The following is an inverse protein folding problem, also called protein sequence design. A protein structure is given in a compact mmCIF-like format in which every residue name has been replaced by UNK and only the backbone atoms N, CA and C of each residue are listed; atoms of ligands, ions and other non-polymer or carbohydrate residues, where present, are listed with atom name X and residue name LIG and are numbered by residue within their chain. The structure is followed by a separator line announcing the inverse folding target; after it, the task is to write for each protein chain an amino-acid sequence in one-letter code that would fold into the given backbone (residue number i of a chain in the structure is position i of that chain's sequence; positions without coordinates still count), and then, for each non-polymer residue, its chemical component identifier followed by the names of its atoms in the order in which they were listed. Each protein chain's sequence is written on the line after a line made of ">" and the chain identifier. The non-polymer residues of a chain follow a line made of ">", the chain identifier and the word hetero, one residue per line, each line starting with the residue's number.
data_IF_698700086618
#
_entry.id   IF_698700086618
#
_cell.length_a   1.000
_cell.length_b   1.000
_cell.length_c   1.000
_cell.angle_alpha   90.00
_cell.angle_beta   90.00
_cell.angle_gamma   90.00
#
_symmetry.space_group_name_H-M   'P 1'
#
loop_
_entity.id
_entity.type
_entity.pdbx_description
1 polymer ?
#
# COMPACT_ATOMS: atom_id res chain seq x y z
N UNK A 1 -10.92 -14.64 -12.21
CA UNK A 1 -9.72 -14.64 -12.88
C UNK A 1 -8.68 -13.47 -11.68
N UNK A 2 -7.88 -14.21 -11.11
CA UNK A 2 -7.37 -13.53 -10.17
C UNK A 2 -6.25 -12.87 -10.72
N UNK A 3 -6.20 -11.28 -10.51
CA UNK A 3 -4.98 -10.89 -10.38
C UNK A 3 -3.76 -11.28 -9.49
N UNK A 4 -3.66 -12.83 -9.69
CA UNK A 4 -2.59 -12.66 -8.76
C UNK A 4 -1.13 -12.27 -9.48
N UNK A 5 -0.38 -11.49 -8.85
CA UNK A 5 1.12 -10.35 -8.85
C UNK A 5 0.41 -8.95 -9.25
N UNK A 6 -0.48 -8.75 -9.03
CA UNK A 6 -1.29 -6.99 -8.68
C UNK A 6 -0.97 -6.62 -7.50
N UNK A 7 -0.42 -5.97 -7.32
CA UNK A 7 -0.57 -4.81 -5.73
C UNK A 7 -0.47 -3.81 -5.65
N UNK A 8 -1.99 -3.03 -4.89
CA UNK A 8 -2.27 -1.96 -4.59
C UNK A 8 -1.92 -1.02 -3.70
N UNK A 9 -0.85 -0.22 -3.51
CA UNK A 9 -0.14 0.81 -2.75
C UNK A 9 -0.95 2.20 -2.25
N UNK A 10 -1.33 2.33 -1.21
CA UNK A 10 -1.96 3.67 -0.90
C UNK A 10 -1.20 4.21 0.49
N UNK A 11 -0.55 5.26 0.03
CA UNK A 11 0.29 5.85 0.85
C UNK A 11 -0.32 7.22 1.03
N UNK A 12 -0.44 7.50 2.12
CA UNK A 12 -0.47 8.95 3.00
C UNK A 12 0.47 9.99 2.62
N UNK A 13 0.30 10.87 2.17
CA UNK A 13 1.43 12.00 1.29
C UNK A 13 0.71 13.09 1.46
N UNK A 14 1.15 14.54 0.79
CA UNK A 14 0.42 15.64 0.34
C UNK A 14 0.57 15.18 -1.23
N UNK A 15 -0.32 15.74 -1.86
CA UNK A 15 -0.44 15.26 -3.36
C UNK A 15 0.71 15.42 -3.81
N UNK A 16 1.63 14.62 -4.28
CA UNK A 16 2.98 15.05 -5.21
C UNK A 16 3.13 14.08 -6.08
N UNK A 17 2.54 14.71 -7.55
CA UNK A 17 3.22 13.76 -8.92
C UNK A 17 4.31 12.93 -8.45
N UNK A 18 5.77 13.83 -8.44
CA UNK A 18 6.96 13.10 -8.31
C UNK A 18 6.88 12.14 -7.40
N UNK A 19 6.39 12.44 -6.36
CA UNK A 19 6.44 11.12 -5.35
C UNK A 19 5.63 10.06 -5.41
N UNK A 20 4.59 10.22 -6.51
CA UNK A 20 3.90 9.31 -7.01
C UNK A 20 4.29 8.49 -7.85
N UNK A 21 5.12 8.77 -8.41
CA UNK A 21 5.51 8.22 -9.81
C UNK A 21 7.14 7.61 -8.86
N UNK A 22 7.63 8.05 -8.00
CA UNK A 22 8.99 7.67 -7.08
C UNK A 22 8.82 6.24 -6.21
N UNK A 23 7.27 6.10 -5.83
CA UNK A 23 6.51 5.45 -5.16
C UNK A 23 6.29 4.21 -6.09
N UNK A 24 5.74 4.37 -7.34
CA UNK A 24 5.46 3.46 -8.19
C UNK A 24 6.74 2.59 -8.81
N UNK A 25 8.04 3.61 -9.01
CA UNK A 25 8.96 2.76 -9.64
C UNK A 25 9.37 1.77 -8.59
N UNK A 26 9.77 2.18 -7.33
CA UNK A 26 10.40 1.43 -5.75
C UNK A 26 9.46 0.19 -5.72
N UNK A 27 7.89 0.35 -5.75
CA UNK A 27 7.22 -0.88 -5.32
C UNK A 27 7.58 -1.94 -6.41
N UNK A 28 7.53 -1.36 -7.90
CA UNK A 28 8.28 -2.71 -8.76
C UNK A 28 9.52 -3.12 -8.85
N UNK A 29 10.22 -2.28 -9.04
CA UNK A 29 11.90 -2.54 -8.17
C UNK A 29 11.81 -3.42 -7.15
N UNK A 30 11.29 -3.26 -6.14
CA UNK A 30 11.34 -4.36 -4.72
C UNK A 30 10.53 -5.45 -4.74
N UNK A 31 9.23 -5.63 -5.13
CA UNK A 31 8.21 -6.35 -4.90
C UNK A 31 8.60 -7.27 -6.43
N UNK A 32 8.85 -6.78 -7.84
CA UNK A 32 9.09 -7.80 -9.06
C UNK A 32 7.50 -7.32 -9.53
N UNK A 33 6.72 -6.86 -8.82
CA UNK A 33 5.19 -6.96 -9.21
C UNK A 33 4.38 -5.73 -9.56
N UNK A 34 3.21 -5.64 -10.72
CA UNK A 34 3.13 -4.68 -10.99
C UNK A 34 1.94 -4.20 -9.99
N UNK A 35 1.50 -2.16 -9.74
CA UNK A 35 1.03 -2.58 -8.94
C UNK A 35 0.69 -0.80 -9.29
N UNK A 36 -0.53 -0.34 -8.58
CA UNK A 36 -0.84 0.86 -8.58
C UNK A 36 -0.67 1.94 -7.43
N UNK A 37 -0.16 2.79 -7.36
CA UNK A 37 0.15 3.99 -6.68
C UNK A 37 -1.19 4.98 -6.45
N UNK A 38 -1.67 5.07 -5.30
CA UNK A 38 -2.57 5.47 -4.75
C UNK A 38 -2.39 6.88 -3.73
N UNK A 39 -1.97 8.23 -3.86
CA UNK A 39 -1.81 9.14 -2.68
C UNK A 39 -3.18 9.49 -2.32
N UNK A 40 -3.48 9.53 -0.90
CA UNK A 40 -4.25 9.85 0.10
C UNK A 40 -4.06 11.11 1.07
N UNK A 41 -5.05 11.80 1.24
CA UNK A 41 -4.80 12.37 2.82
C UNK A 41 -4.01 12.14 3.91
N UNK A 42 -3.54 12.57 4.27
CA UNK A 42 -2.55 12.11 5.73
C UNK A 42 -4.21 11.69 7.00
N UNK A 43 -3.98 10.94 7.71
CA UNK A 43 -5.07 10.00 8.57
C UNK A 43 -6.21 9.13 7.96
N UNK A 44 -6.30 9.44 6.56
CA UNK A 44 -7.09 8.34 5.57
C UNK A 44 -7.20 7.15 6.09
N UNK A 45 -5.88 6.41 6.05
CA UNK A 45 -6.07 5.48 5.94
C UNK A 45 -6.99 3.90 7.00
N UNK A 46 -7.56 3.50 6.57
CA UNK A 46 -8.07 2.32 7.86
C UNK A 46 -7.23 1.91 8.70
N UNK A 47 -7.19 1.56 9.84
CA UNK A 47 -6.32 1.43 10.93
C UNK A 47 -5.21 1.92 10.97
N UNK A 48 -4.54 2.88 10.87
CA UNK A 48 -3.61 3.19 10.92
C UNK A 48 -3.17 3.28 12.75
N UNK A 49 -2.40 3.36 13.14
CA UNK A 49 -1.64 2.91 14.51
C UNK A 49 -2.69 2.17 15.62
N UNK A 50 -3.04 1.07 14.99
CA UNK A 50 -4.28 -0.13 15.97
C UNK A 50 -3.31 -1.11 15.84
N UNK A 51 -2.92 -1.47 17.10
CA UNK A 51 -2.15 -2.90 17.64
C UNK A 51 -2.84 -3.86 16.82
N UNK A 52 -2.50 -4.75 15.93
CA UNK A 52 -2.98 -5.84 15.66
C UNK A 52 -2.88 -6.80 16.17
N UNK A 53 -4.20 -7.57 17.19
CA UNK A 53 -3.86 -8.39 18.14
C UNK A 53 -4.10 -9.62 17.25
N UNK A 54 -3.23 -10.84 17.75
CA UNK A 54 -3.22 -12.45 17.22
C UNK A 54 -4.56 -12.89 17.73
N UNK A 55 -5.54 -12.82 16.94
CA UNK A 55 -6.68 -13.48 17.16
C UNK A 55 -6.85 -15.38 16.68
N UNK A 56 -6.10 -15.93 16.53
CA UNK A 56 -5.85 -17.15 15.86
C UNK A 56 -6.11 -18.05 17.32
N UNK A 57 -7.39 -18.95 16.54
CA UNK A 57 -7.31 -19.79 17.71
C UNK A 57 -6.66 -20.91 17.53
N UNK A 58 -5.91 -21.66 18.41
CA UNK A 58 -5.49 -22.74 17.92
C UNK A 58 -5.80 -24.11 18.74
N UNK A 59 -7.00 -24.33 18.95
CA UNK A 59 -7.48 -25.84 19.71
C UNK A 59 -8.30 -25.91 18.30
#
# INVERSE_FOLDING_TARGET
>A
RGRAGHHDLRAEASDDAALKAKLAETLQSVTKLKGDVEIVTPGSLPNDGKVIADERTYT
#
